data_IF_203633760241
#
_entry.id   IF_203633760241
#
_cell.length_a   1.000
_cell.length_b   1.000
_cell.length_c   1.000
_cell.angle_alpha   90.00
_cell.angle_beta   90.00
_cell.angle_gamma   90.00
#
_symmetry.space_group_name_H-M   'P 1'
#
loop_
_entity.id
_entity.type
_entity.pdbx_description
1 polymer ?
#
# COMPACT_ATOMS: atom_id res chain seq x y z
N UNK A 1 5.33 4.49 17.64
CA UNK A 1 5.05 2.99 16.66
C UNK A 1 4.31 3.81 15.32
N UNK A 2 4.66 2.82 14.32
CA UNK A 2 4.73 3.80 13.03
C UNK A 2 3.98 2.46 12.54
N UNK A 3 3.06 3.82 11.65
CA UNK A 3 1.86 2.83 10.81
C UNK A 3 2.32 2.29 9.99
N UNK A 4 1.88 1.15 9.13
CA UNK A 4 2.50 0.27 8.50
C UNK A 4 1.80 1.63 6.84
N UNK A 5 0.80 2.00 6.96
CA UNK A 5 0.45 2.47 5.68
C UNK A 5 1.49 3.78 5.38
N UNK A 6 1.82 4.11 6.74
CA UNK A 6 3.19 5.28 6.48
C UNK A 6 4.32 4.71 6.21
N UNK A 7 5.21 3.23 6.04
CA UNK A 7 6.15 2.85 5.78
C UNK A 7 5.68 2.56 4.53
N UNK A 8 4.97 2.01 4.10
CA UNK A 8 4.44 1.61 2.49
C UNK A 8 4.77 3.11 1.79
N UNK A 9 4.17 4.35 2.55
CA UNK A 9 3.86 5.28 1.27
C UNK A 9 5.45 5.95 1.17
N UNK A 10 6.61 5.83 2.43
CA UNK A 10 7.97 5.78 2.14
C UNK A 10 8.37 5.46 1.23
N UNK A 11 8.05 3.97 1.23
CA UNK A 11 8.96 3.20 0.19
C UNK A 11 8.51 3.28 -0.70
N UNK A 12 6.99 3.95 -1.37
CA UNK A 12 7.12 4.83 -2.86
C UNK A 12 7.55 5.67 -2.67
N UNK A 13 7.59 6.73 -2.00
CA UNK A 13 8.68 7.99 -2.09
C UNK A 13 9.83 7.61 -2.40
N UNK A 14 10.63 6.97 -1.74
CA UNK A 14 11.26 6.45 -1.78
C UNK A 14 12.31 5.77 -3.27
N UNK A 15 11.41 4.88 -3.84
CA UNK A 15 11.73 4.17 -5.18
C UNK A 15 11.17 5.36 -6.01
N UNK A 16 10.40 6.45 -6.22
CA UNK A 16 10.33 7.75 -6.55
C UNK A 16 11.69 8.61 -6.79
N UNK A 17 12.26 8.70 -5.79
CA UNK A 17 13.07 9.90 -5.47
C UNK A 17 14.13 8.89 -6.06
N UNK A 18 14.36 7.60 -5.74
CA UNK A 18 15.57 7.13 -6.72
C UNK A 18 15.80 6.27 -8.21
N UNK A 19 14.36 7.52 -8.79
CA UNK A 19 13.71 6.95 -10.07
C UNK A 19 13.87 5.52 -10.30
N UNK A 20 13.60 5.02 -9.45
CA UNK A 20 13.20 3.07 -9.39
C UNK A 20 11.82 2.87 -9.69
N UNK A 21 11.84 2.51 -11.47
CA UNK A 21 10.65 2.79 -11.66
C UNK A 21 10.03 1.64 -11.18
N UNK A 22 10.33 0.51 -11.24
CA UNK A 22 10.43 -1.14 -11.40
C UNK A 22 9.33 -1.25 -9.52
N UNK A 23 10.69 -0.41 -8.89
CA UNK A 23 10.60 -0.45 -7.62
C UNK A 23 9.12 0.08 -7.08
N UNK A 24 8.87 1.24 -7.58
CA UNK A 24 7.96 2.10 -7.31
C UNK A 24 6.38 1.48 -7.51
N UNK A 25 6.51 0.96 -9.15
CA UNK A 25 5.14 -0.26 -9.51
C UNK A 25 4.94 -1.54 -8.04
N UNK A 26 6.06 -1.86 -7.65
CA UNK A 26 5.72 -3.09 -6.75
C UNK A 26 5.22 -2.39 -6.05
N UNK A 27 5.78 -1.25 -4.60
CA UNK A 27 5.12 -0.45 -3.97
C UNK A 27 4.48 -0.30 -3.97
N UNK A 28 3.73 0.38 -5.16
CA UNK A 28 2.57 0.77 -5.37
C UNK A 28 0.89 -0.40 -5.41
N UNK A 29 2.29 -1.49 -6.40
CA UNK A 29 0.99 -2.42 -5.99
C UNK A 29 0.81 -3.33 -4.73
N UNK A 30 1.37 -3.17 -3.87
CA UNK A 30 1.37 -3.83 -2.50
C UNK A 30 0.62 -3.13 -2.23
N UNK A 31 0.94 -1.97 -1.81
CA UNK A 31 -0.13 -0.62 -1.23
C UNK A 31 -1.72 -0.72 -1.70
N UNK A 32 -1.41 -0.54 -3.15
CA UNK A 32 -3.02 -1.46 -3.09
C UNK A 32 -3.45 -2.03 -3.31
N UNK A 33 -3.02 -3.73 -3.14
CA UNK A 33 -3.30 -4.54 -2.54
C UNK A 33 -4.14 -5.15 -1.65
N UNK A 34 -2.75 -4.16 -0.42
CA UNK A 34 -3.18 -4.36 1.05
C UNK A 34 -4.95 -3.37 1.40
N UNK A 35 -4.75 -2.45 0.63
CA UNK A 35 -5.94 -1.73 0.91
C UNK A 35 -6.95 -2.37 0.49
N UNK A 36 -6.71 -2.95 -0.92
CA UNK A 36 -8.56 -3.67 -1.29
C UNK A 36 -8.70 -4.93 -0.29
N UNK A 37 -7.45 -5.35 0.45
CA UNK A 37 -8.13 -6.61 0.95
C UNK A 37 -8.85 -6.06 2.69
N UNK A 38 -8.42 -4.98 2.62
CA UNK A 38 -8.55 -4.57 4.19
C UNK A 38 -10.39 -3.54 3.88
N UNK A 39 -10.71 -3.44 2.65
CA UNK A 39 -11.94 -3.19 2.09
C UNK A 39 -12.53 -4.10 1.65
N UNK A 40 -11.91 -5.12 1.30
CA UNK A 40 -12.75 -6.82 1.29
C UNK A 40 -13.31 -7.23 2.85
N UNK A 41 -12.82 -7.03 3.89
CA UNK A 41 -13.19 -7.02 5.05
C UNK A 41 -14.17 -5.70 5.61
N UNK A 42 -14.03 -5.23 5.65
CA UNK A 42 -14.88 -4.04 5.47
C UNK A 42 -16.12 -3.85 5.19
N UNK A 43 -16.15 -4.40 3.99
CA UNK A 43 -17.53 -4.77 3.34
C UNK A 43 -18.07 -5.88 3.47
N UNK A 44 -17.52 -7.04 4.06
CA UNK A 44 -18.10 -8.18 4.71
C UNK A 44 -18.80 -8.13 5.99
N UNK A 45 -17.79 -7.27 6.86
CA UNK A 45 -18.13 -6.94 8.23
C UNK A 45 -19.27 -6.07 8.11
N UNK A 46 -19.72 -5.23 7.05
CA UNK A 46 -20.94 -4.32 6.76
C UNK A 46 -22.22 -5.53 6.32
N UNK A 47 -22.13 -6.44 5.99
CA UNK A 47 -23.13 -7.25 5.16
C UNK A 47 -23.48 -8.71 6.09
N UNK A 48 -22.84 -8.37 7.11
CA UNK A 48 -22.86 -9.76 8.28
C UNK A 48 -23.94 -9.00 9.18
#
# INVERSE_FOLDING_TARGET
VVDPAALEHTAILDAIRARDTEGARKAMHSHLYRAYRLYEQYRCSQQG
#
